data_IF_778363929265
#
_entry.id   IF_778363929265
#
_cell.length_a   1.000
_cell.length_b   1.000
_cell.length_c   1.000
_cell.angle_alpha   90.00
_cell.angle_beta   90.00
_cell.angle_gamma   90.00
#
_symmetry.space_group_name_H-M   'P 1'
#
loop_
_entity.id
_entity.type
_entity.pdbx_description
1 polymer ?
#
# COMPACT_ATOMS: atom_id res chain seq x y z
N UNK A 1 5.46 25.03 -40.01
CA UNK A 1 6.47 26.10 -39.15
C UNK A 1 5.86 25.87 -36.97
N UNK A 2 3.80 25.75 -37.55
CA UNK A 2 3.42 25.70 -36.07
C UNK A 2 3.42 24.26 -35.22
N UNK A 3 3.87 22.87 -36.04
CA UNK A 3 3.66 21.70 -35.31
C UNK A 3 5.18 21.28 -35.16
N UNK A 4 6.27 22.21 -35.33
CA UNK A 4 7.80 21.90 -34.51
C UNK A 4 7.80 22.22 -33.25
N UNK A 5 7.21 23.16 -32.85
CA UNK A 5 6.69 24.08 -31.28
C UNK A 5 5.94 23.06 -30.66
N UNK A 6 5.25 22.39 -31.28
CA UNK A 6 4.16 21.17 -30.51
C UNK A 6 5.06 20.29 -30.03
N UNK A 7 5.78 19.56 -31.20
CA UNK A 7 6.68 18.22 -30.83
C UNK A 7 7.08 18.63 -30.01
N UNK A 8 8.12 19.79 -29.48
CA UNK A 8 8.92 19.98 -28.96
C UNK A 8 8.50 20.34 -27.37
N UNK A 9 7.07 21.28 -27.10
CA UNK A 9 6.54 20.77 -26.06
C UNK A 9 5.67 19.48 -25.94
N UNK A 10 5.17 18.60 -26.20
CA UNK A 10 4.78 17.32 -26.34
C UNK A 10 6.22 16.39 -25.33
N UNK A 11 7.36 16.71 -26.10
CA UNK A 11 8.99 15.80 -26.06
C UNK A 11 9.17 16.41 -24.38
N UNK A 12 8.92 17.43 -23.94
CA UNK A 12 9.11 18.29 -22.80
C UNK A 12 8.62 17.59 -21.47
N UNK A 13 7.19 17.53 -22.38
CA UNK A 13 5.79 16.80 -21.18
C UNK A 13 6.22 15.57 -20.66
N UNK A 14 6.45 14.59 -21.50
CA UNK A 14 7.30 13.08 -22.04
C UNK A 14 8.39 12.98 -21.11
N UNK A 15 9.23 13.76 -21.54
CA UNK A 15 10.86 13.88 -20.81
C UNK A 15 10.56 14.83 -19.03
N UNK A 16 9.96 15.38 -18.65
CA UNK A 16 9.83 15.57 -17.80
C UNK A 16 8.77 14.52 -16.42
N UNK A 17 7.56 14.34 -17.32
CA UNK A 17 7.12 12.54 -17.04
C UNK A 17 7.39 11.56 -16.57
N UNK A 18 8.63 11.44 -17.10
CA UNK A 18 9.64 9.92 -17.47
C UNK A 18 10.54 10.31 -15.80
N UNK A 19 11.51 11.16 -16.24
CA UNK A 19 11.99 12.11 -14.93
C UNK A 19 11.35 12.08 -14.06
N UNK A 20 9.81 12.26 -13.63
CA UNK A 20 9.66 12.28 -12.01
C UNK A 20 9.00 11.17 -12.00
N UNK A 21 8.66 10.16 -12.93
CA UNK A 21 8.49 8.71 -12.35
C UNK A 21 9.34 8.13 -12.39
N UNK A 22 10.85 8.20 -13.09
CA UNK A 22 12.37 7.87 -12.44
C UNK A 22 12.72 7.99 -11.02
N UNK A 23 12.68 9.15 -10.73
CA UNK A 23 12.75 10.31 -9.43
C UNK A 23 12.04 9.24 -8.13
N UNK A 24 10.82 9.68 -8.74
CA UNK A 24 9.33 9.32 -7.28
C UNK A 24 9.94 7.14 -7.35
N UNK A 25 10.29 6.71 -8.52
CA UNK A 25 10.33 5.14 -8.14
C UNK A 25 12.10 5.06 -7.13
N UNK A 26 13.05 6.06 -7.29
CA UNK A 26 13.84 5.98 -6.78
C UNK A 26 14.03 6.54 -5.23
N UNK A 27 13.23 7.29 -5.19
CA UNK A 27 13.00 7.92 -3.81
C UNK A 27 11.79 6.82 -3.25
N UNK A 28 10.89 6.38 -4.04
CA UNK A 28 10.42 5.13 -3.22
C UNK A 28 11.29 4.10 -2.70
N UNK A 29 12.08 3.29 -3.34
CA UNK A 29 13.14 2.21 -3.27
C UNK A 29 13.86 2.69 -2.15
N UNK A 30 14.34 4.06 -2.13
CA UNK A 30 15.53 4.65 -1.09
C UNK A 30 15.15 4.44 0.22
N UNK A 31 13.75 4.71 0.25
CA UNK A 31 12.84 4.85 1.52
C UNK A 31 12.08 3.72 1.96
N UNK A 32 12.10 2.64 0.81
CA UNK A 32 11.17 1.42 1.18
C UNK A 32 11.79 1.13 2.61
N UNK A 33 13.24 1.19 2.76
CA UNK A 33 13.53 0.49 4.43
C UNK A 33 13.64 1.43 5.29
N UNK A 34 12.46 2.40 5.55
CA UNK A 34 12.56 3.02 6.75
C UNK A 34 11.33 2.74 7.08
N UNK A 35 10.78 1.89 6.97
CA UNK A 35 9.64 1.76 7.62
C UNK A 35 9.51 1.15 9.30
N UNK A 36 9.21 2.25 9.98
CA UNK A 36 9.37 2.33 11.09
C UNK A 36 8.16 1.52 12.18
N UNK A 37 6.72 1.87 11.59
CA UNK A 37 5.76 0.90 11.33
C UNK A 37 5.51 0.07 10.50
N UNK A 38 4.38 -0.87 10.55
CA UNK A 38 3.75 -1.57 9.83
C UNK A 38 2.18 -2.32 10.31
N UNK A 39 1.57 -2.13 9.60
CA UNK A 39 0.13 -3.09 9.82
C UNK A 39 -0.02 -4.21 9.67
N UNK A 40 -0.10 -5.09 10.93
CA UNK A 40 0.13 -6.53 11.01
C UNK A 40 -1.74 -6.80 11.00
N UNK A 41 -2.40 -7.67 9.95
CA UNK A 41 -3.54 -7.72 9.53
C UNK A 41 -3.91 -9.57 9.30
N UNK A 42 -4.46 -9.99 9.84
CA UNK A 42 -5.01 -11.70 10.25
C UNK A 42 -5.55 -12.19 11.02
N UNK A 43 -5.73 -13.35 11.41
CA UNK A 43 -6.77 -14.56 11.71
C UNK A 43 -5.10 -14.71 13.17
N UNK A 44 -5.42 -14.92 14.39
CA UNK A 44 -4.58 -15.47 15.69
C UNK A 44 -5.47 -16.41 15.95
N UNK A 45 -5.08 -18.02 16.48
CA UNK A 45 -5.82 -18.85 16.95
C UNK A 45 -4.77 -18.62 18.63
N UNK A 46 -6.11 -18.66 19.58
CA UNK A 46 -5.64 -19.14 20.99
C UNK A 46 -5.71 -19.90 21.39
N UNK A 47 -5.32 -20.84 21.71
CA UNK A 47 -5.03 -22.35 22.67
C UNK A 47 -6.14 -22.67 23.67
N UNK A 48 -5.80 -21.64 24.60
CA UNK A 48 -6.59 -21.43 25.52
C UNK A 48 -7.05 -19.88 25.54
N UNK A 49 -8.25 -19.35 26.75
CA UNK A 49 -8.76 -18.23 26.79
C UNK A 49 -8.13 -17.66 27.68
N UNK A 50 -6.76 -17.96 28.28
CA UNK A 50 -6.07 -17.16 29.25
C UNK A 50 -4.80 -16.43 28.17
N UNK A 51 -4.26 -17.34 26.94
CA UNK A 51 -3.72 -16.98 26.07
C UNK A 51 -4.14 -15.30 25.51
N UNK A 52 -5.71 -15.24 25.16
CA UNK A 52 -5.85 -14.53 24.95
C UNK A 52 -5.68 -13.00 26.04
N UNK A 53 -6.13 -13.58 27.12
CA UNK A 53 -6.74 -12.72 28.02
C UNK A 53 -4.82 -11.68 28.18
N UNK A 54 -3.81 -12.65 28.26
CA UNK A 54 -2.21 -12.37 28.04
C UNK A 54 -1.94 -11.46 26.68
N UNK A 55 -2.64 -11.59 25.76
CA UNK A 55 -2.22 -10.97 24.70
C UNK A 55 -2.89 -9.69 25.02
N UNK A 56 -4.21 -9.53 25.23
CA UNK A 56 -4.85 -7.90 25.46
C UNK A 56 -4.25 -7.67 26.65
N UNK A 57 -2.96 -7.79 27.92
CA UNK A 57 -2.65 -7.76 28.76
C UNK A 57 -1.31 -6.83 28.31
N UNK A 58 -0.43 -7.92 27.22
CA UNK A 58 0.95 -7.10 26.24
C UNK A 58 0.57 -6.35 25.33
N UNK A 59 -0.73 -6.24 24.89
CA UNK A 59 -1.14 -4.93 24.05
C UNK A 59 -1.05 -3.83 24.45
N UNK A 60 -1.73 -3.75 25.95
CA UNK A 60 -2.10 -2.30 26.41
C UNK A 60 -0.95 -1.87 27.24
N UNK A 61 0.00 -3.03 27.51
CA UNK A 61 1.63 -2.15 27.69
C UNK A 61 2.30 -2.03 26.57
N UNK A 62 1.92 -1.75 25.71
CA UNK A 62 3.06 -1.79 24.31
C UNK A 62 2.34 -0.46 23.67
N UNK A 63 2.60 0.79 24.14
CA UNK A 63 2.22 1.75 23.64
C UNK A 63 2.52 2.18 22.40
N UNK A 64 3.70 1.04 21.70
CA UNK A 64 3.58 1.59 20.34
C UNK A 64 2.71 1.02 19.32
N UNK A 65 2.09 -0.11 19.97
CA UNK A 65 1.14 -0.73 19.54
C UNK A 65 -0.20 -0.43 19.06
N UNK A 66 -0.69 0.35 18.36
CA UNK A 66 -1.83 0.66 18.11
C UNK A 66 -3.38 -0.07 17.55
N UNK A 67 -4.42 -0.35 18.13
CA UNK A 67 -4.80 -1.56 17.92
C UNK A 67 -6.12 -0.75 16.97
N UNK A 68 -6.17 -1.32 16.06
CA UNK A 68 -7.56 -1.34 14.66
C UNK A 68 -8.27 -2.10 14.87
N UNK A 69 -8.18 -3.16 15.11
CA UNK A 69 -9.25 -4.25 15.31
C UNK A 69 -8.75 -5.56 16.09
N UNK A 70 -9.84 -6.12 16.80
CA UNK A 70 -9.11 -6.63 17.62
C UNK A 70 -10.94 -7.49 18.23
N UNK A 71 -11.23 -8.64 17.46
CA UNK A 71 -12.73 -9.03 17.86
C UNK A 71 -12.73 -10.96 17.51
N UNK A 72 -13.35 -11.46 18.82
CA UNK A 72 -13.34 -12.70 18.54
C UNK A 72 -14.60 -12.75 17.57
N UNK A 73 -14.54 -14.01 17.16
CA UNK A 73 -15.68 -14.44 15.66
C UNK A 73 -16.63 -15.60 16.39
N UNK A 74 -15.99 -16.20 17.61
CA UNK A 74 -17.25 -16.65 18.23
C UNK A 74 -16.45 -17.20 19.88
N UNK A 75 -17.56 -17.36 20.59
CA UNK A 75 -17.18 -17.76 21.78
C UNK A 75 -17.34 -19.16 21.89
N UNK A 76 -17.15 -19.78 20.50
CA UNK A 76 -16.93 -21.40 20.66
C UNK A 76 -15.69 -21.43 20.13
N UNK A 77 -15.17 -20.77 18.98
CA UNK A 77 -13.77 -20.33 18.17
C UNK A 77 -13.34 -19.58 19.07
N UNK A 78 -11.38 -19.89 19.45
CA UNK A 78 -10.70 -19.14 19.82
C UNK A 78 -9.85 -18.39 18.74
N UNK A 79 -10.63 -17.65 17.63
CA UNK A 79 -9.83 -17.67 16.61
C UNK A 79 -10.44 -16.09 16.65
N UNK A 80 -9.65 -14.82 16.26
CA UNK A 80 -9.43 -13.38 16.71
C UNK A 80 -9.45 -13.19 15.15
N UNK A 81 -9.83 -12.11 14.93
CA UNK A 81 -9.94 -11.70 13.81
C UNK A 81 -8.64 -9.94 14.49
N UNK A 82 -6.95 -9.71 13.56
CA UNK A 82 -6.76 -8.70 14.16
C UNK A 82 -6.30 -7.72 13.15
N UNK A 83 -6.23 -6.16 13.50
CA UNK A 83 -5.61 -5.50 12.66
C UNK A 83 -4.78 -4.46 13.66
N UNK A 84 -3.08 -4.50 13.96
CA UNK A 84 -2.41 -4.46 14.70
C UNK A 84 -1.73 -3.13 13.81
N UNK A 85 -1.28 -1.76 14.38
CA UNK A 85 -0.30 -1.01 13.78
C UNK A 85 0.94 -1.36 15.00
N UNK A 86 2.12 -1.64 14.48
CA UNK A 86 3.45 -2.05 15.10
C UNK A 86 4.48 -1.34 14.79
N UNK A 87 5.55 -1.64 15.45
CA UNK A 87 7.11 -1.35 14.97
C UNK A 87 7.29 -2.42 13.71
N UNK A 88 7.96 -2.68 12.56
CA UNK A 88 8.06 -3.90 12.10
C UNK A 88 8.85 -4.60 12.75
N UNK A 89 9.43 -4.40 13.06
CA UNK A 89 9.98 -5.80 13.90
C UNK A 89 9.61 -6.26 14.96
N UNK A 90 8.09 -5.91 15.48
CA UNK A 90 7.54 -6.72 16.57
C UNK A 90 7.24 -8.04 15.98
N UNK A 91 7.68 -8.65 17.49
CA UNK A 91 7.34 -9.92 17.49
C UNK A 91 5.97 -10.38 18.17
N UNK A 92 4.99 -10.94 18.27
CA UNK A 92 3.90 -11.16 19.13
C UNK A 92 3.88 -12.20 19.44
N UNK A 93 3.93 -12.88 21.33
CA UNK A 93 4.50 -13.68 22.04
C UNK A 93 3.51 -14.44 22.07
N UNK A 94 2.33 -14.14 21.35
CA UNK A 94 1.09 -15.22 22.19
C UNK A 94 0.42 -15.72 21.01
N UNK A 95 -0.12 -16.90 20.89
CA UNK A 95 -1.65 -17.33 20.06
C UNK A 95 -0.93 -17.56 18.88
N UNK A 96 -1.05 -18.65 17.84
CA UNK A 96 -0.89 -18.88 16.69
C UNK A 96 -1.37 -18.15 15.33
N UNK A 97 -0.61 -17.32 14.76
CA UNK A 97 -0.54 -16.81 13.11
C UNK A 97 -1.06 -17.69 12.69
N UNK A 98 -2.87 -18.04 12.03
CA UNK A 98 -3.27 -18.81 11.34
C UNK A 98 -3.32 -18.26 9.86
N UNK A 99 -3.54 -17.18 9.78
CA UNK A 99 -3.27 -16.16 8.26
C UNK A 99 -2.79 -14.67 8.37
N UNK A 100 -1.76 -14.61 7.37
CA UNK A 100 -1.68 -13.22 7.59
C UNK A 100 -2.02 -12.22 5.97
N UNK A 101 -2.28 -11.36 6.10
CA UNK A 101 -2.93 -10.49 5.39
C UNK A 101 -1.99 -9.42 5.10
N UNK A 102 -1.27 -9.61 3.69
CA UNK A 102 -0.18 -8.61 3.66
C UNK A 102 -1.11 -7.67 2.92
N UNK A 103 -1.20 -6.03 3.88
CA UNK A 103 -1.63 -4.89 3.23
C UNK A 103 -0.06 -4.49 2.68
N UNK A 104 -0.31 -3.86 1.56
CA UNK A 104 1.16 -3.35 0.90
C UNK A 104 1.06 -3.56 -0.83
N UNK A 105 1.39 -4.77 -1.49
CA UNK A 105 2.69 -5.23 -1.92
C UNK A 105 1.80 -4.13 -3.37
N UNK A 106 0.71 -4.21 -3.67
CA UNK A 106 0.48 -4.07 -5.03
C UNK A 106 -0.70 -2.73 -5.54
N UNK A 107 -1.25 -2.17 -4.15
CA UNK A 107 -2.22 -1.04 -5.08
C UNK A 107 -1.44 0.18 -5.34
N UNK A 108 -1.00 0.55 -4.50
CA UNK A 108 0.03 1.60 -4.87
C UNK A 108 0.68 2.15 -6.32
N UNK A 109 1.74 1.37 -6.30
CA UNK A 109 2.32 1.58 -7.42
C UNK A 109 1.46 1.38 -9.11
N UNK A 110 0.64 0.20 -9.06
CA UNK A 110 0.00 -0.26 -10.16
C UNK A 110 -1.23 1.06 -10.33
N UNK A 111 -1.80 1.32 -9.07
CA UNK A 111 -3.23 2.61 -9.73
C UNK A 111 -2.25 3.91 -10.18
N UNK A 112 -1.19 4.32 -9.54
CA UNK A 112 -0.55 5.44 -10.28
C UNK A 112 -0.25 4.88 -11.84
N UNK A 113 0.28 4.05 -12.17
CA UNK A 113 0.49 3.56 -13.37
C UNK A 113 -0.91 3.24 -14.26
N UNK A 114 -1.98 3.06 -13.87
CA UNK A 114 -2.96 2.86 -14.71
C UNK A 114 -3.50 4.52 -14.56
N UNK A 115 -3.19 5.20 -13.64
CA UNK A 115 -4.35 6.67 -13.52
C UNK A 115 -3.39 7.43 -14.79
N UNK A 116 -2.07 6.58 -14.87
CA UNK A 116 -0.87 7.75 -15.67
C UNK A 116 -0.96 7.44 -17.37
N UNK A 117 -1.19 6.51 -17.55
CA UNK A 117 -1.34 5.46 -18.44
C UNK A 117 -2.73 6.17 -19.04
N UNK A 118 -4.06 6.59 -18.36
CA UNK A 118 -5.47 7.12 -18.40
C UNK A 118 -5.01 8.60 -19.05
N UNK A 119 -4.58 9.39 -18.17
CA UNK A 119 -3.77 10.78 -18.53
C UNK A 119 -2.73 10.77 -20.45
N UNK A 120 -2.09 9.51 -20.19
CA UNK A 120 -1.13 10.00 -21.84
C UNK A 120 -2.14 9.74 -22.44
N UNK A 121 -3.43 8.80 -22.95
CA UNK A 121 -4.18 8.26 -23.73
C UNK A 121 -4.90 9.48 -23.69
N UNK A 122 -5.29 10.16 -22.96
CA UNK A 122 -6.65 11.24 -23.06
C UNK A 122 -5.95 12.20 -23.90
N UNK A 123 -4.47 12.78 -23.48
CA UNK A 123 -3.63 13.70 -24.16
C UNK A 123 -3.13 13.58 -25.79
N UNK A 124 -3.16 12.18 -25.43
CA UNK A 124 -3.43 11.63 -27.02
C UNK A 124 -3.96 12.14 -28.01
N UNK A 125 -5.32 11.69 -27.59
CA UNK A 125 -6.88 11.81 -27.97
C UNK A 125 -7.16 13.49 -28.38
N UNK A 126 -6.58 14.60 -27.17
CA UNK A 126 -6.97 15.68 -27.43
C UNK A 126 -5.86 16.04 -28.59
N UNK A 127 -4.10 15.87 -28.63
CA UNK A 127 -3.25 16.94 -29.62
C UNK A 127 -3.07 15.53 -30.76
N UNK A 128 -3.72 14.22 -31.34
CA UNK A 128 -3.91 13.90 -32.40
C UNK A 128 -5.24 14.37 -32.92
N UNK A 129 -5.42 15.33 -33.78
CA UNK A 129 -7.14 15.13 -34.13
C UNK A 129 -7.63 13.61 -35.15
N UNK A 130 -8.35 13.40 -35.09
CA UNK A 130 -8.94 12.17 -35.88
C UNK A 130 -8.88 13.06 -37.58
N UNK A 131 -7.86 11.34 -37.88
CA UNK A 131 -7.69 11.50 -39.88
C UNK A 131 -9.12 11.24 -39.88
N UNK A 132 -10.03 12.18 -40.42
CA UNK A 132 -11.41 12.20 -41.28
C UNK A 132 -11.23 13.97 -41.24
N UNK A 133 -11.35 14.62 -42.65
CA UNK A 133 -11.31 14.01 -43.68
C UNK A 133 -10.16 14.94 -44.91
N UNK A 134 -10.05 14.57 -46.01
CA UNK A 134 -9.39 14.72 -46.84
C UNK A 134 -9.23 16.36 -47.08
#
# INVERSE_FOLDING_TARGET
MKNGILWIICLLLIGGYFGGLIYFWTDYIENKDVITSRVYSGRIYFEVEEEYSQFKKYLATHPEVRIQKLDVLSSSDPLVDMRIEAPAETIFPYGKVVKEYKEGDLYHPVLYTVIAGVVTALLFLIFIPPKGNQ
#
